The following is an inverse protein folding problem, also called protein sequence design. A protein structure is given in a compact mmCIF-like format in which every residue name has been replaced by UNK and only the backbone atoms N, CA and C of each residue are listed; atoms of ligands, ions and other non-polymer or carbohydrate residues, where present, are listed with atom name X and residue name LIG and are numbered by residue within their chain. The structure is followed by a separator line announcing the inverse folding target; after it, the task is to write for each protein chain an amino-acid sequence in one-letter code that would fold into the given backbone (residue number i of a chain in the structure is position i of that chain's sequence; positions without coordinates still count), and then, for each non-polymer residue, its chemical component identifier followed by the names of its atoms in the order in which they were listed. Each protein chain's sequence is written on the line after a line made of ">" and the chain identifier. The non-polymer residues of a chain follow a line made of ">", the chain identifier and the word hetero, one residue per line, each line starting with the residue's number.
data_IF_402261308476
#
_entry.id   IF_402261308476
#
_cell.length_a   1.000
_cell.length_b   1.000
_cell.length_c   1.000
_cell.angle_alpha   90.00
_cell.angle_beta   90.00
_cell.angle_gamma   90.00
#
_symmetry.space_group_name_H-M   'P 1'
#
loop_
_entity.id
_entity.type
_entity.pdbx_description
1 polymer ?
#
# COMPACT_ATOMS: atom_id res chain seq x y z
N UNK A 1 -34.43 8.68 -35.17
CA UNK A 1 -35.79 8.84 -33.95
C UNK A 1 -35.60 7.27 -33.81
N UNK A 2 -34.76 7.21 -32.50
CA UNK A 2 -34.50 7.20 -31.23
C UNK A 2 -34.95 6.19 -29.78
N UNK A 3 -34.21 5.96 -29.46
CA UNK A 3 -34.05 4.75 -28.39
C UNK A 3 -34.85 3.60 -28.10
N UNK A 4 -34.01 3.09 -27.54
CA UNK A 4 -32.75 2.83 -26.12
C UNK A 4 -32.50 2.08 -25.33
N UNK A 5 -31.73 1.33 -24.46
CA UNK A 5 -31.33 0.21 -23.39
C UNK A 5 -30.47 -0.44 -24.10
N UNK A 6 -28.86 -1.30 -23.30
CA UNK A 6 -28.85 -1.00 -21.81
C UNK A 6 -27.26 -0.02 -21.84
N UNK A 7 -27.60 1.10 -21.76
CA UNK A 7 -25.87 1.27 -20.72
C UNK A 7 -25.94 1.49 -19.42
N UNK A 8 -25.68 0.35 -18.70
CA UNK A 8 -24.81 0.13 -17.32
C UNK A 8 -23.51 1.18 -17.30
N UNK A 9 -24.07 2.56 -17.17
CA UNK A 9 -23.13 3.42 -16.15
C UNK A 9 -22.46 3.06 -15.46
N UNK A 10 -20.98 2.51 -14.86
CA UNK A 10 -20.44 2.87 -13.94
C UNK A 10 -20.47 4.28 -13.68
N UNK A 11 -21.23 4.95 -12.41
CA UNK A 11 -21.57 6.21 -11.91
C UNK A 11 -19.93 6.07 -10.98
N UNK A 12 -19.37 6.50 -11.19
CA UNK A 12 -17.81 7.68 -10.33
C UNK A 12 -18.85 8.60 -10.15
N UNK A 13 -19.37 8.49 -9.22
CA UNK A 13 -19.74 10.54 -8.37
C UNK A 13 -20.97 10.08 -7.52
N UNK A 14 -20.55 10.31 -6.27
CA UNK A 14 -21.79 11.38 -5.58
C UNK A 14 -20.95 11.92 -4.37
N UNK A 15 -20.88 12.88 -4.12
CA UNK A 15 -20.89 13.93 -2.91
C UNK A 15 -21.53 13.29 -1.91
N UNK A 16 -20.70 12.75 -0.65
CA UNK A 16 -21.56 12.52 0.45
C UNK A 16 -20.46 13.15 1.72
N UNK A 17 -20.93 14.29 1.94
CA UNK A 17 -20.94 14.99 3.20
C UNK A 17 -21.10 14.60 4.30
N UNK A 18 -20.58 13.83 4.96
CA UNK A 18 -21.20 13.28 5.86
C UNK A 18 -19.99 12.29 6.38
N UNK A 19 -19.85 12.81 7.88
CA UNK A 19 -19.11 11.39 8.67
C UNK A 19 -19.34 10.14 9.15
N UNK A 20 -19.09 9.21 7.66
CA UNK A 20 -18.77 7.84 7.56
C UNK A 20 -18.37 7.26 8.82
N UNK A 21 -19.04 6.44 9.88
CA UNK A 21 -18.56 5.82 11.27
C UNK A 21 -17.64 4.49 10.10
N UNK A 22 -16.51 4.61 10.98
CA UNK A 22 -15.68 3.26 10.28
C UNK A 22 -16.78 1.84 10.06
N UNK A 23 -17.56 1.45 10.27
CA UNK A 23 -18.35 0.37 10.18
C UNK A 23 -18.95 0.89 8.86
N UNK A 24 -19.30 1.43 8.15
CA UNK A 24 -20.16 2.05 7.12
C UNK A 24 -19.12 2.50 5.81
N UNK A 25 -17.77 2.66 5.79
CA UNK A 25 -17.19 3.04 4.90
C UNK A 25 -15.90 1.47 4.70
N UNK A 26 -16.13 0.68 5.80
CA UNK A 26 -15.47 -0.87 5.66
C UNK A 26 -16.53 -1.76 5.51
N UNK A 27 -17.82 -1.63 5.36
CA UNK A 27 -18.98 -2.38 4.73
C UNK A 27 -19.08 -1.57 3.52
N UNK A 28 -19.13 -0.76 3.37
CA UNK A 28 -19.32 0.02 1.60
C UNK A 28 -18.54 -0.72 0.87
N UNK A 29 -16.78 -0.70 1.29
CA UNK A 29 -16.03 -1.26 0.69
C UNK A 29 -16.11 -2.81 0.42
N UNK A 30 -16.30 -3.26 1.40
CA UNK A 30 -16.59 -4.99 1.60
C UNK A 30 -17.99 -5.12 0.55
N UNK A 31 -18.80 -4.63 0.84
CA UNK A 31 -20.57 -4.94 -0.05
C UNK A 31 -19.98 -4.31 -1.81
N UNK A 32 -19.56 -3.34 -1.78
CA UNK A 32 -19.28 -3.29 -3.38
C UNK A 32 -18.10 -4.40 -3.84
N UNK A 33 -16.95 -5.25 -2.92
CA UNK A 33 -16.53 -6.04 -3.19
C UNK A 33 -17.48 -7.78 -3.37
N UNK A 34 -18.39 -7.85 -2.52
CA UNK A 34 -19.40 -8.77 -2.51
C UNK A 34 -21.19 -8.68 -3.28
N UNK A 35 -21.27 -7.45 -3.43
CA UNK A 35 -22.56 -7.20 -3.95
C UNK A 35 -22.94 -7.72 -5.47
N UNK A 36 -21.86 -8.17 -6.10
CA UNK A 36 -22.12 -9.16 -7.56
C UNK A 36 -22.06 -10.67 -7.38
N UNK A 37 -22.83 -11.11 -7.22
CA UNK A 37 -22.73 -12.68 -7.45
C UNK A 37 -21.66 -12.98 -9.31
N UNK A 38 -20.67 -13.54 -8.84
CA UNK A 38 -19.94 -13.28 -10.51
C UNK A 38 -20.64 -14.56 -11.53
N UNK A 39 -20.56 -13.82 -13.00
CA UNK A 39 -21.60 -14.71 -13.57
C UNK A 39 -21.27 -15.97 -14.05
N UNK A 40 -21.31 -17.13 -13.89
CA UNK A 40 -20.85 -18.34 -14.37
C UNK A 40 -20.92 -18.28 -16.21
N UNK A 41 -20.61 -17.88 -16.62
CA UNK A 41 -20.24 -17.65 -18.21
C UNK A 41 -19.66 -18.84 -18.91
N UNK A 42 -18.88 -19.60 -18.01
CA UNK A 42 -17.78 -21.02 -18.52
C UNK A 42 -17.04 -20.46 -19.19
N UNK A 43 -16.49 -19.15 -19.47
CA UNK A 43 -15.55 -18.84 -20.75
C UNK A 43 -14.27 -19.28 -20.29
N UNK A 44 -13.07 -19.25 -20.97
CA UNK A 44 -11.91 -19.59 -20.42
C UNK A 44 -11.12 -18.52 -20.04
N UNK A 45 -10.68 -18.67 -19.03
CA UNK A 45 -10.03 -17.35 -18.55
C UNK A 45 -8.01 -17.50 -18.89
N UNK A 46 -7.58 -16.58 -19.39
CA UNK A 46 -6.47 -16.10 -19.87
C UNK A 46 -5.98 -14.42 -19.13
N UNK A 47 -5.21 -15.28 -17.82
CA UNK A 47 -4.59 -13.87 -16.86
C UNK A 47 -3.21 -13.29 -18.18
N UNK A 48 -2.86 -14.32 -18.72
CA UNK A 48 -1.03 -13.41 -19.31
C UNK A 48 -1.42 -11.93 -20.09
N UNK A 49 -0.79 -10.99 -19.80
CA UNK A 49 -0.82 -9.58 -20.44
C UNK A 49 -0.37 -8.44 -19.15
N UNK A 50 -1.15 -7.67 -19.35
CA UNK A 50 -0.41 -6.41 -17.78
C UNK A 50 -1.41 -6.13 -17.57
N UNK A 51 -1.86 -5.73 -16.33
CA UNK A 51 -2.65 -5.90 -15.84
C UNK A 51 -2.56 -3.92 -14.62
N UNK A 52 -3.69 -3.41 -14.37
CA UNK A 52 -3.59 -1.99 -13.27
C UNK A 52 -3.92 -2.86 -12.04
N UNK A 53 -3.09 -2.60 -11.16
CA UNK A 53 -4.28 -3.32 -9.70
C UNK A 53 -4.27 -2.15 -8.39
N UNK A 54 -5.25 -2.12 -7.99
CA UNK A 54 -5.51 -1.03 -7.39
C UNK A 54 -6.14 -1.93 -5.46
N UNK A 55 -5.25 -1.39 -5.00
CA UNK A 55 -5.76 -2.03 -3.58
C UNK A 55 -6.01 -1.25 -2.16
N UNK A 56 -6.90 -1.19 -1.97
CA UNK A 56 -7.57 -0.58 -0.75
C UNK A 56 -6.75 -0.90 1.18
N UNK A 57 -6.06 -0.83 1.65
CA UNK A 57 -5.78 -1.26 2.91
C UNK A 57 -6.49 -0.38 4.09
N UNK A 58 -7.34 -1.08 4.48
CA UNK A 58 -8.10 -0.83 5.88
C UNK A 58 -6.70 -0.52 7.41
N UNK A 59 -6.42 0.26 7.61
CA UNK A 59 -5.42 0.71 8.96
C UNK A 59 -5.81 1.25 9.97
N UNK A 60 -5.91 0.99 11.10
CA UNK A 60 -5.49 1.58 12.47
C UNK A 60 -4.54 2.12 12.66
N UNK A 61 -4.39 3.05 13.50
CA UNK A 61 -3.04 3.77 13.75
C UNK A 61 -3.24 4.11 15.25
N UNK A 62 -2.31 3.61 16.02
CA UNK A 62 -2.58 3.95 17.42
C UNK A 62 -0.97 4.62 18.16
N UNK A 63 -0.67 5.91 19.05
CA UNK A 63 0.41 5.44 19.50
C UNK A 63 0.70 4.77 20.52
N UNK A 64 1.88 4.20 20.51
CA UNK A 64 1.79 3.43 21.19
C UNK A 64 2.24 3.75 23.00
N UNK A 65 1.99 5.15 23.48
CA UNK A 65 1.88 5.74 24.55
C UNK A 65 3.82 6.38 25.02
N UNK A 66 3.43 7.37 25.46
CA UNK A 66 5.13 7.85 25.90
C UNK A 66 5.80 9.01 25.36
N UNK A 67 4.72 9.14 23.98
CA UNK A 67 5.48 10.27 22.79
C UNK A 67 5.05 11.27 23.26
N UNK A 68 5.33 12.66 22.59
CA UNK A 68 4.71 14.09 22.86
C UNK A 68 4.18 14.00 21.91
N UNK A 69 3.64 13.33 20.75
CA UNK A 69 2.53 13.54 19.31
C UNK A 69 1.61 12.65 19.85
N UNK A 70 0.61 13.20 19.60
CA UNK A 70 -0.71 12.05 20.16
C UNK A 70 -1.73 12.10 18.90
N UNK A 71 -2.17 10.68 18.75
CA UNK A 71 -2.82 11.10 17.60
C UNK A 71 -4.80 11.50 18.02
N UNK A 72 -5.48 11.94 17.22
CA UNK A 72 -6.54 13.01 17.73
C UNK A 72 -7.55 12.10 16.12
N UNK A 73 -8.07 11.03 16.43
CA UNK A 73 -8.50 10.64 17.90
C UNK A 73 -7.11 9.70 18.23
N UNK A 74 -7.14 9.21 19.41
CA UNK A 74 -5.99 7.93 19.85
C UNK A 74 -5.90 7.00 18.84
N UNK A 75 -6.79 6.25 18.51
CA UNK A 75 -6.95 5.41 17.54
C UNK A 75 -7.73 5.89 16.20
N UNK A 76 -7.07 6.22 15.01
CA UNK A 76 -7.29 6.67 14.42
C UNK A 76 -7.74 5.44 12.98
N UNK A 77 -8.55 5.38 12.21
CA UNK A 77 -8.86 4.58 10.78
C UNK A 77 -8.42 5.38 9.88
N UNK A 78 -7.44 4.99 9.33
CA UNK A 78 -7.55 5.28 7.67
C UNK A 78 -7.36 4.17 6.35
N UNK A 79 -7.39 4.46 5.27
CA UNK A 79 -7.64 3.63 4.38
C UNK A 79 -5.80 3.98 3.48
N UNK A 80 -4.93 3.15 3.08
CA UNK A 80 -4.16 3.48 2.65
C UNK A 80 -4.55 2.77 0.90
N UNK A 81 -4.09 3.34 0.34
CA UNK A 81 -4.01 3.22 -1.25
C UNK A 81 -3.07 2.87 -1.71
N UNK A 82 -2.89 1.21 -2.64
CA UNK A 82 -1.71 1.18 -3.21
C UNK A 82 -1.96 0.79 -4.73
N UNK A 83 -1.46 0.88 -5.87
CA UNK A 83 -1.63 1.24 -7.23
C UNK A 83 -0.58 0.60 -7.67
N UNK A 84 -0.56 -0.72 -8.44
CA UNK A 84 0.45 -1.36 -8.89
C UNK A 84 0.27 -1.93 -10.50
N UNK A 85 1.38 -2.07 -11.14
CA UNK A 85 1.71 -2.77 -12.33
C UNK A 85 1.66 -4.31 -12.40
N UNK A 86 0.92 -5.52 -12.68
CA UNK A 86 1.07 -6.31 -12.50
C UNK A 86 1.11 -6.91 -13.78
N UNK A 87 2.06 -7.84 -14.13
CA UNK A 87 2.69 -8.44 -15.35
C UNK A 87 2.86 -9.87 -15.31
N UNK A 88 1.59 -10.75 -16.02
CA UNK A 88 1.64 -12.00 -16.25
C UNK A 88 2.42 -12.53 -17.51
N UNK A 89 3.43 -13.44 -16.91
CA UNK A 89 4.27 -13.84 -18.22
C UNK A 89 4.06 -15.16 -17.86
N UNK A 90 3.30 -16.24 -17.22
CA UNK A 90 3.13 -17.33 -17.65
C UNK A 90 1.87 -17.95 -17.16
N UNK A 91 0.82 -18.47 -17.53
CA UNK A 91 -0.29 -19.35 -17.29
C UNK A 91 -0.38 -20.64 -17.46
N UNK A 92 -0.39 -21.82 -16.74
CA UNK A 92 -0.08 -22.85 -17.41
C UNK A 92 -1.33 -23.55 -16.08
N UNK A 93 -2.20 -23.84 -16.95
CA UNK A 93 -3.73 -24.50 -15.98
C UNK A 93 -4.11 -23.65 -15.00
N UNK A 94 -4.13 -24.01 -14.43
CA UNK A 94 -4.46 -23.29 -12.65
C UNK A 94 -3.28 -22.28 -12.42
N UNK A 95 -1.95 -22.74 -12.49
CA UNK A 95 -0.80 -21.92 -11.76
C UNK A 95 -0.53 -21.22 -12.48
N UNK A 96 -0.23 -19.63 -12.01
CA UNK A 96 0.04 -17.78 -12.74
C UNK A 96 1.06 -17.65 -12.14
N UNK A 97 2.29 -17.26 -12.94
CA UNK A 97 3.12 -16.36 -12.47
C UNK A 97 3.75 -14.88 -12.85
N UNK A 98 3.83 -14.20 -12.11
CA UNK A 98 3.51 -12.63 -12.60
C UNK A 98 4.66 -11.84 -11.53
N UNK A 99 4.80 -10.68 -12.12
CA UNK A 99 5.72 -9.84 -11.95
C UNK A 99 4.81 -8.64 -11.09
N UNK A 100 5.10 -7.76 -10.02
CA UNK A 100 4.11 -6.59 -10.00
C UNK A 100 5.36 -5.13 -9.79
N UNK A 101 5.12 -4.40 -10.30
CA UNK A 101 5.94 -2.71 -9.67
C UNK A 101 4.38 -2.17 -8.83
N UNK A 102 5.39 -1.34 -7.98
CA UNK A 102 4.94 -0.58 -7.23
C UNK A 102 4.43 1.12 -8.18
N UNK A 103 3.25 1.54 -8.80
CA UNK A 103 3.31 2.86 -9.20
C UNK A 103 2.98 3.75 -8.13
N UNK A 104 2.47 3.68 -7.02
CA UNK A 104 1.56 4.98 -6.11
C UNK A 104 1.10 3.79 -4.61
N UNK A 105 1.78 4.38 -3.84
CA UNK A 105 1.21 4.27 -2.42
C UNK A 105 0.67 5.43 -1.73
N UNK A 106 -0.29 5.47 -1.61
CA UNK A 106 -1.07 6.88 -0.90
C UNK A 106 -1.52 6.28 0.73
N UNK A 107 -0.79 7.08 1.58
CA UNK A 107 -1.19 6.86 3.08
C UNK A 107 -1.94 7.70 3.89
N UNK A 108 -3.12 7.59 4.88
CA UNK A 108 -4.32 8.16 5.02
C UNK A 108 -3.45 9.95 5.71
N UNK A 109 -3.98 10.51 5.66
CA UNK A 109 -3.56 11.70 6.37
C UNK A 109 -4.22 11.44 7.86
N UNK A 110 -3.76 11.99 8.78
CA UNK A 110 -3.94 11.99 10.46
C UNK A 110 -4.28 12.64 10.56
N UNK A 111 -5.22 13.23 11.78
CA UNK A 111 -4.64 14.21 12.29
C UNK A 111 -3.50 13.73 13.84
N UNK A 112 -3.37 15.03 13.91
CA UNK A 112 -2.46 14.51 15.54
C UNK A 112 -2.19 15.82 15.82
N UNK A 113 -1.59 15.73 17.22
CA UNK A 113 -1.72 16.94 18.34
C UNK A 113 0.12 16.79 19.08
N UNK A 114 0.57 17.92 19.64
CA UNK A 114 1.42 17.95 21.13
C UNK A 114 0.87 17.50 22.32
N UNK A 115 -0.48 18.72 22.20
CA UNK A 115 -1.53 18.44 23.47
C UNK A 115 -2.34 17.07 23.12
N UNK A 116 -2.52 16.27 24.45
CA UNK A 116 -3.21 15.01 25.09
C UNK A 116 -4.92 15.20 24.75
N UNK A 117 -5.40 16.94 25.00
CA UNK A 117 -6.53 16.90 24.78
C UNK A 117 -6.63 17.25 23.00
N UNK A 118 -6.14 17.66 22.41
CA UNK A 118 -6.10 17.55 21.19
C UNK A 118 -6.50 19.35 20.46
N UNK A 119 -6.26 20.08 21.42
CA UNK A 119 -7.09 21.21 21.08
C UNK A 119 -6.26 22.14 19.93
N UNK A 120 -5.18 22.09 19.40
CA UNK A 120 -4.35 22.26 18.67
C UNK A 120 -3.81 21.38 17.52
N UNK A 121 -4.81 20.70 16.48
CA UNK A 121 -4.44 19.48 15.60
C UNK A 121 -3.77 20.27 14.46
N UNK A 122 -2.86 19.31 14.29
CA UNK A 122 -1.99 19.13 12.77
C UNK A 122 -2.49 18.04 11.92
N UNK A 123 -2.55 18.39 10.53
CA UNK A 123 -2.85 17.48 9.62
C UNK A 123 -1.30 16.76 9.68
N UNK A 124 -0.96 15.46 9.99
CA UNK A 124 0.07 14.95 9.69
C UNK A 124 0.12 13.69 8.11
N UNK A 125 0.63 13.86 7.46
CA UNK A 125 0.83 12.90 6.30
C UNK A 125 2.34 11.84 6.31
N UNK A 126 2.24 10.82 6.45
CA UNK A 126 3.29 9.94 6.32
C UNK A 126 3.21 9.56 4.60
N UNK A 127 4.82 10.11 3.95
CA UNK A 127 4.81 10.32 2.56
C UNK A 127 5.89 9.26 2.08
N UNK A 128 6.18 8.56 1.40
CA UNK A 128 7.49 8.31 0.89
C UNK A 128 8.39 9.36 0.27
N UNK A 129 9.76 9.38 0.41
CA UNK A 129 10.26 10.20 -0.31
C UNK A 129 10.24 10.42 -1.22
N UNK A 130 10.93 11.80 -2.09
CA UNK A 130 11.06 11.75 -3.13
C UNK A 130 11.61 11.06 -4.18
N UNK A 131 12.57 10.52 -3.92
CA UNK A 131 13.27 8.87 -4.57
C UNK A 131 13.60 7.90 -4.59
N UNK A 132 12.54 7.54 -3.57
CA UNK A 132 12.22 6.04 -3.57
C UNK A 132 11.43 6.10 -4.23
N UNK A 133 10.59 7.14 -4.16
CA UNK A 133 8.34 7.05 -4.94
C UNK A 133 9.00 6.81 -6.94
N UNK A 134 10.51 7.63 -6.94
CA UNK A 134 10.76 7.71 -8.37
C UNK A 134 11.69 6.60 -8.80
N UNK A 135 12.08 5.60 -7.71
CA UNK A 135 12.42 3.75 -8.29
C UNK A 135 11.33 3.11 -8.23
N UNK A 136 10.46 2.86 -7.64
CA UNK A 136 9.68 2.32 -7.26
C UNK A 136 9.05 1.33 -8.48
N UNK A 137 8.67 2.42 -9.53
CA UNK A 137 8.17 1.81 -10.71
C UNK A 137 8.58 0.81 -11.29
N UNK A 138 10.13 0.88 -11.18
CA UNK A 138 10.87 -0.03 -11.58
C UNK A 138 12.00 -1.19 -10.79
N UNK A 139 11.48 -1.41 -10.14
CA UNK A 139 11.44 -2.88 -8.86
C UNK A 139 10.52 -3.66 -9.61
N UNK A 140 10.73 -4.61 -10.11
CA UNK A 140 10.43 -5.77 -10.13
C UNK A 140 9.87 -7.03 -8.86
N UNK A 141 8.69 -7.03 -8.74
CA UNK A 141 8.52 -7.81 -6.99
C UNK A 141 8.21 -9.17 -7.49
N UNK A 142 8.55 -10.37 -7.65
CA UNK A 142 7.97 -11.71 -8.51
C UNK A 142 6.94 -12.45 -7.25
N UNK A 143 6.02 -12.54 -7.95
CA UNK A 143 4.28 -13.14 -7.44
C UNK A 143 4.53 -14.92 -8.16
N UNK A 144 3.60 -15.17 -7.94
CA UNK A 144 2.63 -16.18 -8.39
C UNK A 144 1.44 -16.42 -7.85
N UNK A 145 0.26 -17.03 -8.31
CA UNK A 145 -0.96 -17.50 -7.84
C UNK A 145 -1.51 -18.68 -8.56
N UNK A 146 -2.85 -19.19 -7.73
CA UNK A 146 -3.24 -20.57 -7.77
C UNK A 146 -5.18 -20.09 -8.03
N UNK A 147 -5.58 -20.84 -9.31
CA UNK A 147 -6.70 -20.39 -9.77
C UNK A 147 -7.85 -21.28 -9.47
N UNK A 148 -8.70 -21.29 -8.95
CA UNK A 148 -9.58 -22.86 -8.31
C UNK A 148 -10.29 -23.64 -9.71
N UNK A 149 -9.74 -23.29 -10.58
CA UNK A 149 -10.03 -23.55 -11.70
C UNK A 149 -9.61 -22.58 -13.43
N UNK A 150 -10.23 -22.74 -14.49
CA UNK A 150 -9.99 -22.25 -15.64
C UNK A 150 -10.50 -21.53 -16.63
N UNK A 151 -11.92 -22.10 -16.04
CA UNK A 151 -13.03 -20.74 -16.08
C UNK A 151 -13.41 -19.65 -16.08
N UNK A 152 -14.01 -18.54 -15.84
CA UNK A 152 -14.43 -17.61 -15.02
C UNK A 152 -15.05 -17.49 -14.32
N UNK A 153 -15.27 -16.80 -13.22
CA UNK A 153 -15.40 -16.84 -11.63
C UNK A 153 -14.80 -18.11 -10.82
N UNK A 154 -13.81 -18.63 -11.36
CA UNK A 154 -12.73 -19.64 -10.74
C UNK A 154 -12.17 -18.46 -9.58
N UNK A 155 -11.73 -19.03 -8.21
CA UNK A 155 -11.12 -18.45 -7.15
C UNK A 155 -9.73 -18.20 -7.63
N UNK A 156 -9.45 -17.41 -6.76
CA UNK A 156 -7.72 -16.68 -7.10
C UNK A 156 -7.44 -16.63 -6.25
N UNK A 157 -6.24 -17.17 -5.84
CA UNK A 157 -5.50 -16.75 -4.57
C UNK A 157 -4.04 -16.72 -4.93
N UNK A 158 -3.44 -15.65 -4.45
CA UNK A 158 -1.49 -15.65 -4.69
C UNK A 158 -1.04 -15.69 -3.97
N UNK A 159 0.10 -16.19 -3.93
CA UNK A 159 1.45 -16.29 -2.69
C UNK A 159 1.25 -14.53 -1.82
N UNK A 160 1.78 -15.00 -1.16
CA UNK A 160 2.68 -13.76 -0.20
C UNK A 160 3.44 -12.86 -1.31
N UNK A 161 2.81 -11.51 -1.48
CA UNK A 161 3.47 -10.58 -2.22
C UNK A 161 4.54 -9.76 -0.69
N UNK A 162 5.83 -10.01 -0.93
CA UNK A 162 6.45 -9.23 -0.07
C UNK A 162 7.31 -8.40 -0.75
N UNK A 163 7.25 -7.25 0.23
CA UNK A 163 8.02 -5.79 -0.68
C UNK A 163 8.81 -5.49 0.94
N UNK A 164 9.90 -5.59 0.16
CA UNK A 164 11.11 -5.01 1.61
C UNK A 164 11.98 -3.87 0.84
N UNK A 165 12.02 -2.87 1.58
CA UNK A 165 12.48 -1.57 1.32
C UNK A 165 13.56 -1.34 2.62
N UNK A 166 14.52 -1.03 2.70
CA UNK A 166 15.69 -0.25 3.48
C UNK A 166 16.41 -1.55 4.09
N UNK A 167 16.26 -2.68 3.84
CA UNK A 167 16.72 -3.89 3.96
C UNK A 167 17.16 -5.14 2.70
N UNK A 168 18.50 -5.20 2.93
CA UNK A 168 18.67 -6.38 1.82
C UNK A 168 18.01 -7.64 1.59
N UNK A 169 17.98 -7.86 0.16
CA UNK A 169 16.89 -9.79 -0.45
C UNK A 169 16.93 -10.29 0.56
N UNK A 170 18.12 -10.70 1.88
CA UNK A 170 18.10 -11.91 2.56
C UNK A 170 17.07 -11.64 3.90
N UNK A 171 16.57 -10.28 4.01
CA UNK A 171 15.50 -10.27 4.75
C UNK A 171 13.97 -10.98 4.57
N UNK A 172 13.89 -11.92 4.26
CA UNK A 172 12.56 -12.63 3.85
C UNK A 172 11.21 -12.14 4.42
N UNK A 173 9.63 -12.91 4.62
CA UNK A 173 8.61 -12.54 4.62
C UNK A 173 8.36 -12.37 6.49
N UNK A 174 9.35 -13.40 6.96
CA UNK A 174 9.04 -13.35 8.21
C UNK A 174 10.52 -13.10 9.20
N UNK A 175 11.67 -12.83 8.41
CA UNK A 175 12.97 -12.54 9.12
C UNK A 175 12.36 -11.41 9.93
N UNK A 176 13.50 -10.87 11.21
CA UNK A 176 13.24 -9.42 11.91
C UNK A 176 13.63 -8.55 10.99
N UNK A 177 13.29 -7.21 10.78
CA UNK A 177 13.60 -6.10 10.27
C UNK A 177 14.65 -5.51 11.26
N UNK A 178 16.06 -4.83 10.60
CA UNK A 178 16.65 -4.07 11.27
C UNK A 178 15.93 -3.22 12.46
N UNK A 179 16.42 -3.31 13.37
CA UNK A 179 15.61 -2.39 14.36
C UNK A 179 16.56 -1.75 14.95
N UNK A 180 16.16 -0.70 16.25
CA UNK A 180 17.19 -0.02 16.51
C UNK A 180 17.11 -0.46 18.47
N UNK A 181 18.22 -0.57 18.93
CA UNK A 181 18.22 -1.38 20.24
C UNK A 181 17.63 -0.50 21.30
N UNK A 182 16.80 -1.08 22.09
CA UNK A 182 15.92 -0.47 23.47
C UNK A 182 17.33 0.54 24.29
N UNK A 183 16.73 1.82 24.50
CA UNK A 183 17.69 3.03 25.67
C UNK A 183 19.41 3.04 24.45
N UNK A 184 19.81 2.52 23.44
CA UNK A 184 20.56 3.10 22.61
C UNK A 184 20.44 4.52 22.29
N UNK A 185 21.82 5.58 22.35
CA UNK A 185 21.81 7.31 22.44
C UNK A 185 23.20 6.94 21.42
N UNK A 186 23.40 6.41 20.88
CA UNK A 186 24.62 6.55 20.15
C UNK A 186 24.56 6.38 18.53
N UNK A 187 25.31 6.13 17.43
CA UNK A 187 25.41 6.10 16.34
C UNK A 187 23.98 4.92 15.57
N UNK A 188 23.35 5.34 14.89
CA UNK A 188 22.78 4.55 14.11
C UNK A 188 23.35 3.17 14.10
N UNK A 189 24.49 2.97 12.97
CA UNK A 189 25.44 1.63 13.14
C UNK A 189 25.79 0.95 13.93
N UNK A 190 25.70 1.29 15.00
CA UNK A 190 26.10 0.86 16.34
C UNK A 190 24.56 0.39 17.11
N UNK A 191 23.60 1.47 17.16
CA UNK A 191 22.39 0.91 18.06
C UNK A 191 21.72 0.18 17.06
N UNK A 192 21.32 0.11 15.80
CA UNK A 192 20.66 -0.52 14.87
C UNK A 192 21.17 -2.45 14.92
N UNK A 193 20.45 -2.86 15.81
CA UNK A 193 20.15 -4.42 15.66
C UNK A 193 20.33 -5.16 14.19
N UNK A 194 20.99 -5.92 13.39
CA UNK A 194 20.93 -5.89 11.75
C UNK A 194 21.33 -5.19 10.55
N UNK A 195 22.19 -4.34 11.43
CA UNK A 195 22.63 -3.09 10.49
C UNK A 195 23.47 -3.68 9.46
N UNK A 196 24.04 -4.95 8.94
CA UNK A 196 24.71 -5.49 8.16
C UNK A 196 23.79 -5.58 7.23
N UNK A 197 22.84 -5.85 7.35
CA UNK A 197 21.14 -5.98 6.34
C UNK A 197 20.70 -4.24 6.05
N UNK A 198 20.94 -3.30 6.69
CA UNK A 198 19.92 -2.37 6.22
C UNK A 198 20.97 -1.88 4.58
N UNK A 199 20.40 -1.13 4.14
CA UNK A 199 20.68 -0.80 1.89
C UNK A 199 19.77 0.80 2.19
N UNK A 200 20.85 1.40 2.00
CA UNK A 200 20.27 2.84 1.13
C UNK A 200 19.55 2.26 -0.20
N UNK A 201 18.28 1.74 -0.43
CA UNK A 201 17.50 2.08 -1.36
C UNK A 201 17.29 2.96 -1.96
N UNK A 202 16.81 4.67 -1.71
CA UNK A 202 16.60 5.69 -2.05
C UNK A 202 18.08 6.59 -2.58
N UNK A 203 18.83 5.71 -2.16
CA UNK A 203 20.54 6.50 -2.53
C UNK A 203 20.80 7.80 -1.82
N UNK A 204 19.94 7.93 -0.77
CA UNK A 204 20.54 9.56 -0.40
C UNK A 204 21.22 9.42 1.12
N UNK A 205 22.23 8.48 1.43
CA UNK A 205 23.47 8.36 1.98
C UNK A 205 22.98 7.92 3.46
N UNK A 206 21.55 8.07 3.60
CA UNK A 206 21.34 7.47 5.31
C UNK A 206 20.64 6.02 4.71
N UNK A 207 20.49 5.33 6.43
CA UNK A 207 20.12 4.14 6.77
C UNK A 207 19.01 3.51 6.05
N UNK A 208 18.42 2.65 5.40
CA UNK A 208 16.97 2.32 4.82
C UNK A 208 16.43 3.27 3.58
N UNK A 209 15.57 3.29 4.07
CA UNK A 209 14.32 4.47 3.12
C UNK A 209 13.63 5.85 3.90
N UNK A 210 13.68 6.69 3.42
CA UNK A 210 13.44 8.13 3.92
C UNK A 210 12.13 8.03 3.63
N UNK A 211 11.19 8.09 4.99
CA UNK A 211 9.74 8.14 4.82
C UNK A 211 10.16 10.05 5.19
N UNK A 212 8.89 10.77 4.77
CA UNK A 212 9.31 12.33 5.19
C UNK A 212 7.49 12.55 5.85
N UNK A 213 7.62 13.03 6.86
CA UNK A 213 6.45 13.71 7.64
C UNK A 213 6.62 15.11 8.07
N UNK A 214 5.37 15.48 6.92
CA UNK A 214 4.84 16.78 7.20
C UNK A 214 3.38 17.62 8.11
N UNK A 215 3.73 18.69 8.37
CA UNK A 215 2.08 18.63 9.59
C UNK A 215 1.97 20.20 8.84
N UNK A 216 0.73 20.29 8.66
CA UNK A 216 -0.49 21.10 7.69
C UNK A 216 -1.14 22.02 8.98
N UNK A 217 -1.31 23.17 9.24
CA UNK A 217 -0.70 24.44 8.95
C UNK A 217 0.68 25.02 9.35
N UNK A 218 1.25 24.60 10.48
CA UNK A 218 2.13 25.10 10.82
C UNK A 218 3.60 24.03 11.26
N UNK A 219 3.59 23.48 9.85
CA UNK A 219 5.11 22.77 10.07
C UNK A 219 5.31 22.58 11.62
N UNK A 220 4.71 22.22 12.30
CA UNK A 220 4.90 21.57 13.62
C UNK A 220 5.96 20.81 14.14
N UNK A 221 5.68 19.68 12.98
CA UNK A 221 6.29 18.34 13.11
C UNK A 221 6.64 18.46 11.44
N UNK A 222 7.81 18.67 11.45
CA UNK A 222 8.57 18.08 9.69
C UNK A 222 10.07 17.30 10.08
N UNK A 223 10.57 17.07 8.94
CA UNK A 223 11.57 16.20 8.74
C UNK A 223 11.61 14.66 8.12
N UNK A 224 12.77 13.61 8.14
CA UNK A 224 12.50 12.51 7.49
C UNK A 224 12.67 11.24 8.69
N UNK A 225 12.45 10.80 8.03
CA UNK A 225 12.44 8.99 9.31
C UNK A 225 12.79 8.26 8.30
N UNK A 226 14.26 7.59 8.80
CA UNK A 226 14.96 6.59 7.86
C UNK A 226 14.40 4.80 8.57
N UNK A 227 14.23 4.52 7.66
CA UNK A 227 13.29 3.30 8.04
C UNK A 227 13.70 1.41 7.25
N UNK A 228 13.65 0.91 7.94
CA UNK A 228 13.42 -0.31 6.81
C UNK A 228 11.99 -0.76 7.27
N UNK A 229 11.36 -1.05 6.00
CA UNK A 229 9.17 -1.28 5.92
C UNK A 229 9.11 -2.83 5.01
N UNK A 230 8.28 -3.19 5.41
CA UNK A 230 8.09 -3.98 4.94
C UNK A 230 6.46 -4.41 4.94
N UNK A 231 5.92 -4.57 3.44
CA UNK A 231 4.39 -5.72 3.60
C UNK A 231 4.62 -6.89 2.97
N UNK A 232 3.66 -7.59 3.64
CA UNK A 232 3.74 -9.02 3.04
C UNK A 232 1.88 -9.19 2.92
N UNK A 233 1.45 -8.77 1.66
CA UNK A 233 0.21 -8.98 1.17
C UNK A 233 -0.40 -10.08 0.78
N UNK A 234 -1.40 -10.95 1.36
CA UNK A 234 -2.21 -11.92 0.21
C UNK A 234 -3.16 -11.64 0.07
N UNK A 235 -3.62 -11.86 -1.44
CA UNK A 235 -4.22 -11.78 -2.07
C UNK A 235 -5.40 -12.73 -2.55
N UNK A 236 -6.77 -12.76 -2.49
CA UNK A 236 -7.96 -13.87 -1.97
C UNK A 236 -8.61 -13.48 -2.76
N UNK A 237 -9.19 -13.64 -4.00
CA UNK A 237 -10.62 -13.22 -4.97
C UNK A 237 -11.32 -14.40 -5.49
N UNK A 238 -11.73 -13.92 -6.69
CA UNK A 238 -12.40 -14.25 -7.69
C UNK A 238 -11.55 -13.75 -9.32
N UNK A 239 -11.44 -14.73 -9.90
CA UNK A 239 -11.07 -14.47 -11.35
C UNK A 239 -12.46 -14.19 -12.54
N UNK A 240 -12.75 -13.38 -12.44
CA UNK A 240 -14.03 -12.67 -12.83
C UNK A 240 -14.45 -13.62 -14.24
N UNK A 241 -13.18 -12.80 -15.24
CA UNK A 241 -13.14 -13.00 -16.89
C UNK A 241 -12.02 -12.85 -16.50
N UNK A 242 -11.62 -12.85 -18.08
CA UNK A 242 -10.31 -12.16 -19.08
C UNK A 242 -9.63 -11.06 -18.27
N UNK A 243 -10.42 -9.90 -18.09
CA UNK A 243 -10.40 -8.75 -17.80
C UNK A 243 -10.46 -8.18 -16.06
N UNK A 244 -10.84 -8.85 -15.25
CA UNK A 244 -11.43 -8.28 -14.12
C UNK A 244 -10.78 -9.60 -12.97
N UNK A 245 -10.06 -9.19 -12.20
CA UNK A 245 -10.07 -10.43 -10.40
C UNK A 245 -10.43 -9.05 -9.69
N UNK A 246 -10.87 -9.37 -8.69
CA UNK A 246 -11.39 -8.83 -7.63
C UNK A 246 -11.43 -9.39 -6.04
N UNK A 247 -11.05 -8.98 -5.09
CA UNK A 247 -11.40 -9.69 -3.87
C UNK A 247 -10.65 -8.72 -2.85
N UNK A 248 -10.25 -9.72 -1.63
CA UNK A 248 -9.85 -9.01 -0.55
C UNK A 248 -8.51 -9.06 0.20
N UNK A 249 -7.99 -8.17 0.34
CA UNK A 249 -6.20 -8.60 0.61
C UNK A 249 -6.10 -8.57 1.87
N UNK A 250 -5.39 -9.71 2.80
CA UNK A 250 -4.92 -9.90 4.13
C UNK A 250 -3.48 -9.07 4.17
N UNK A 251 -3.20 -7.93 4.16
CA UNK A 251 -2.11 -6.75 4.28
C UNK A 251 -1.32 -7.05 6.03
N UNK A 252 -0.35 -7.23 6.03
CA UNK A 252 1.21 -7.28 6.99
C UNK A 252 1.81 -6.04 7.05
N UNK A 253 1.83 -5.17 7.73
CA UNK A 253 2.63 -4.08 7.42
C UNK A 253 3.94 -3.62 8.69
N UNK A 254 4.86 -3.80 8.06
CA UNK A 254 6.11 -3.64 9.49
C UNK A 254 7.24 -2.51 9.03
N UNK A 255 7.25 -1.93 9.86
CA UNK A 255 8.42 -0.89 9.94
C UNK A 255 8.95 -0.56 10.98
N UNK A 256 10.17 -0.52 11.02
CA UNK A 256 10.96 0.23 12.13
C UNK A 256 11.95 1.64 11.53
N UNK A 257 12.38 2.05 13.01
CA UNK A 257 13.40 3.35 12.48
C UNK A 257 15.14 2.79 12.63
N UNK A 258 15.35 3.56 11.39
CA UNK A 258 17.11 3.29 11.96
C UNK A 258 17.67 4.32 12.66
N UNK A 259 17.12 5.64 11.90
CA UNK A 259 17.53 7.04 12.57
C UNK A 259 16.14 7.78 11.59
N UNK A 260 16.60 9.09 11.87
CA UNK A 260 16.00 10.14 11.86
C UNK A 260 16.19 11.80 11.85
N UNK A 261 15.80 12.95 11.42
CA UNK A 261 16.41 14.41 11.56
C UNK A 261 14.82 14.68 11.88
N UNK A 262 14.08 14.74 12.57
CA UNK A 262 12.54 15.18 12.57
C UNK A 262 12.87 16.31 13.66
N UNK A 263 12.62 17.14 13.43
CA UNK A 263 12.01 18.67 13.93
C UNK A 263 10.59 18.76 14.90
N UNK A 264 10.46 19.66 15.85
CA UNK A 264 9.21 19.55 16.68
C UNK A 264 9.16 20.80 16.90
N UNK A 265 9.04 21.88 16.64
CA UNK A 265 8.88 23.11 16.55
C UNK A 265 9.70 23.72 16.49
N UNK A 266 10.57 23.06 15.11
CA UNK A 266 11.99 23.76 15.32
C UNK A 266 13.30 22.76 15.82
N UNK A 267 13.10 21.97 17.02
CA UNK A 267 13.87 21.47 17.50
C UNK A 267 13.99 20.27 17.18
N UNK A 268 15.43 19.66 17.23
CA UNK A 268 15.63 18.04 16.53
C UNK A 268 14.87 17.25 18.24
N UNK A 269 14.09 16.31 17.22
CA UNK A 269 13.94 14.91 18.06
C UNK A 269 14.66 14.02 17.86
N UNK A 270 15.65 13.26 19.31
CA UNK A 270 16.66 12.17 19.42
C UNK A 270 15.88 11.24 18.72
N UNK A 271 16.29 10.39 17.81
CA UNK A 271 15.92 8.74 16.97
C UNK A 271 15.23 7.81 18.20
N UNK A 272 15.09 7.84 19.33
CA UNK A 272 14.77 7.19 20.59
C UNK A 272 13.65 7.62 20.79
N UNK A 273 13.47 9.14 20.40
CA UNK A 273 12.11 9.54 21.09
C UNK A 273 10.94 9.67 19.77
N UNK A 274 11.79 9.74 18.86
CA UNK A 274 10.80 9.78 17.24
C UNK A 274 10.25 8.53 17.56
N UNK A 275 10.83 7.17 17.35
CA UNK A 275 9.95 5.65 17.90
C UNK A 275 8.88 6.23 18.60
N UNK A 276 8.94 7.06 19.74
CA UNK A 276 7.90 6.36 21.12
C UNK A 276 6.91 7.35 20.27
N UNK A 277 7.19 8.53 19.18
CA UNK A 277 6.06 8.82 18.56
C UNK A 277 5.32 8.21 17.38
N UNK A 278 6.07 7.67 16.54
CA UNK A 278 5.51 6.93 15.85
C UNK A 278 4.47 5.91 15.60
N UNK A 279 2.80 5.90 15.14
CA UNK A 279 2.32 5.21 15.16
C UNK A 279 2.28 3.58 14.63
N UNK A 280 1.87 2.96 15.34
CA UNK A 280 1.74 1.44 15.49
C UNK A 280 0.57 1.07 14.09
N UNK A 281 1.15 0.09 13.05
CA UNK A 281 -0.61 -0.02 12.25
C UNK A 281 -1.19 -1.07 13.21
N UNK A 282 -2.03 -1.12 13.54
CA UNK A 282 -2.84 -2.32 13.47
C UNK A 282 -4.13 -2.74 12.17
N UNK A 283 -3.71 -3.46 11.84
CA UNK A 283 -4.59 -4.35 10.37
C UNK A 283 -5.65 -5.28 10.89
N UNK A 284 -7.22 -4.43 10.38
CA UNK A 284 -8.54 -5.30 10.76
C UNK A 284 -8.35 -6.57 10.01
N UNK A 285 -8.72 -7.68 10.61
CA UNK A 285 -9.49 -8.90 9.63
C UNK A 285 -10.00 -8.37 8.30
N UNK A 286 -10.65 -7.57 8.44
CA UNK A 286 -11.76 -7.19 7.23
C UNK A 286 -11.91 -5.60 6.38
N UNK A 287 -11.68 -5.34 5.71
CA UNK A 287 -11.92 -4.04 5.25
C UNK A 287 -11.19 -3.89 4.20
N UNK A 288 -10.02 -4.75 4.06
CA UNK A 288 -8.89 -4.17 3.02
C UNK A 288 -9.20 -5.41 1.72
N UNK A 289 -9.14 -4.53 0.37
CA UNK A 289 -9.90 -4.84 -1.44
C UNK A 289 -8.95 -4.94 -1.77
N UNK A 290 -9.18 -5.47 -3.28
CA UNK A 290 -7.90 -5.52 -4.52
C UNK A 290 -9.07 -5.42 -5.60
N UNK A 291 -8.61 -4.82 -6.52
CA UNK A 291 -8.83 -5.26 -8.18
C UNK A 291 -8.05 -5.39 -8.97
N UNK A 292 -7.70 -5.97 -10.11
CA UNK A 292 -7.12 -6.04 -11.19
C UNK A 292 -7.46 -6.37 -12.17
N UNK A 293 -7.71 -5.25 -13.44
CA UNK A 293 -8.11 -5.03 -14.37
C UNK A 293 -7.20 -4.92 -15.23
N UNK A 294 -7.02 -5.38 -16.80
CA UNK A 294 -6.52 -5.82 -18.08
C UNK A 294 -6.10 -4.38 -18.40
N UNK A 295 -5.39 -4.29 -18.76
CA UNK A 295 -5.27 -2.90 -19.23
C UNK A 295 -4.01 -2.98 -20.71
N UNK A 296 -3.78 -4.19 -21.18
CA UNK A 296 -2.84 -4.35 -22.06
C UNK A 296 -3.85 -4.50 -23.77
N UNK A 297 -5.44 -3.99 -23.57
CA UNK A 297 -6.10 -3.99 -24.57
C UNK A 297 -6.67 -5.57 -25.52
N UNK A 298 -6.11 -6.55 -24.49
CA UNK A 298 -6.98 -7.72 -24.77
C UNK A 298 -8.34 -8.15 -24.61
N UNK A 299 -9.00 -8.93 -24.91
CA UNK A 299 -9.78 -9.69 -24.42
C UNK A 299 -11.12 -8.27 -24.24
N UNK A 300 -11.10 -7.15 -24.91
CA UNK A 300 -12.02 -6.10 -25.10
C UNK A 300 -11.72 -4.98 -23.57
N UNK A 301 -10.56 -5.35 -23.52
CA UNK A 301 -9.72 -4.54 -21.96
C UNK A 301 -9.79 -2.90 -22.56
N UNK A 302 -9.34 -2.09 -21.92
CA UNK A 302 -8.67 -0.75 -22.36
C UNK A 302 -7.45 -1.42 -22.50
N UNK A 303 -6.34 -0.35 -23.59
CA UNK A 303 -5.48 -0.55 -23.80
C UNK A 303 -4.76 0.75 -23.39
N UNK A 304 -3.54 0.36 -22.61
CA UNK A 304 -3.40 2.32 -21.47
C UNK A 304 -2.20 2.19 -22.13
N UNK A 305 -2.02 1.37 -23.16
CA UNK A 305 -0.33 1.91 -24.08
C UNK A 305 -0.53 2.68 -24.92
N UNK A 306 -0.13 4.15 -24.12
CA UNK A 306 -1.04 5.37 -24.95
C UNK A 306 0.78 6.18 -26.20
N UNK A 307 1.75 5.50 -25.61
CA UNK A 307 3.40 5.90 -26.40
C UNK A 307 3.78 4.78 -27.41
N UNK A 308 2.34 3.70 -27.71
CA UNK A 308 2.74 2.95 -28.47
C UNK A 308 4.33 2.35 -28.37
N UNK A 309 4.85 1.48 -27.14
CA UNK A 309 6.35 1.24 -27.22
C UNK A 309 5.72 -0.33 -27.35
N UNK A 310 4.82 -0.63 -27.03
CA UNK A 310 4.41 -2.22 -26.95
C UNK A 310 4.35 -2.47 -25.45
N UNK A 311 4.45 -1.68 -24.06
CA UNK A 311 4.30 -2.43 -22.63
C UNK A 311 3.42 -1.45 -22.25
N UNK A 312 2.82 -1.37 -20.55
CA UNK A 312 1.75 -0.54 -20.06
C UNK A 312 2.78 -0.07 -19.10
N UNK A 313 3.37 1.07 -18.85
CA UNK A 313 3.93 1.61 -17.72
C UNK A 313 3.10 2.39 -16.71
N UNK A 314 3.74 2.66 -15.35
CA UNK A 314 3.53 2.77 -14.13
C UNK A 314 2.58 4.21 -14.48
N UNK A 315 3.14 4.98 -15.12
CA UNK A 315 2.67 6.69 -15.79
C UNK A 315 1.74 6.45 -16.45
N UNK A 316 1.34 5.25 -17.51
CA UNK A 316 0.27 5.36 -18.06
C UNK A 316 -1.28 4.83 -17.27
N UNK A 317 -0.79 4.01 -15.76
CA UNK A 317 -1.93 3.37 -15.23
C UNK A 317 -2.00 4.33 -14.36
N UNK A 318 -1.46 5.34 -13.78
CA UNK A 318 -1.61 6.88 -13.35
C UNK A 318 -2.22 7.46 -13.66
N UNK A 319 -2.67 7.86 -15.23
CA UNK A 319 -2.99 8.64 -15.79
C UNK A 319 -4.67 8.83 -16.03
#
# INVERSE_FOLDING_TARGET
>A
MWWAGVAGTLACGDDRTGAADATDAAADAADDAAAGTCPATGEPLDLLGTWAARAWIAVYMETPGGGIVHLCPDRYYGVSVITLRVRVHEQTGTSVRHTFNVCRLQMPLVEAAIDPDCASRVGMQLAVGPRLSAQWPAIDYPGAAVLGGVTACSSYAADELVVVFGADESVGARDPLPRWRPGCTASAASCVEGWEHVVDDDGDVHPGVTLTVDSHPEDLIEGEAYTAYRTVDLLRGTAWSSRLVRGTVEPSIEYQILDSDVLVGGAPLPTDLVRENIPVFDIPETGSTFVLLRADGRHDAPNLDTDRDGEVSCDEILA
#
